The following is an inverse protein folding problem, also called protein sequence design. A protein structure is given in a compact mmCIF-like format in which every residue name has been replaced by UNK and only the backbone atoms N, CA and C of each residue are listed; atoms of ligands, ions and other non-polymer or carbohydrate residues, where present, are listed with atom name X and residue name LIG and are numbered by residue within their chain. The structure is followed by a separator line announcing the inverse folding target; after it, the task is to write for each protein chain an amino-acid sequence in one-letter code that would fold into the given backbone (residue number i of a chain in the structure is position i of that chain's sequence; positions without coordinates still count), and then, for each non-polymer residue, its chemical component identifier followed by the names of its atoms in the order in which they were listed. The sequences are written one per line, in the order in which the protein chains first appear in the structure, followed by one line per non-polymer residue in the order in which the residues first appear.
data_IF_757392797265
#
_entry.id   IF_757392797265
#
_cell.length_a   1.000
_cell.length_b   1.000
_cell.length_c   1.000
_cell.angle_alpha   90.00
_cell.angle_beta   90.00
_cell.angle_gamma   90.00
#
_symmetry.space_group_name_H-M   'P 1'
#
loop_
_entity.id
_entity.type
_entity.pdbx_description
1 polymer ?
#
# COMPACT_ATOMS: atom_id res chain seq x y z
N UNK A 1 21.67 -18.64 -3.03
CA UNK A 1 21.65 -17.34 -3.12
C UNK A 1 20.89 -16.91 -2.46
N UNK A 2 21.15 -15.81 -1.76
CA UNK A 2 20.17 -14.96 -1.35
C UNK A 2 19.47 -14.67 -1.94
N UNK A 3 19.25 -14.15 -2.98
CA UNK A 3 17.86 -13.50 -3.68
C UNK A 3 16.63 -14.64 -4.03
N UNK A 4 16.96 -15.72 -3.82
CA UNK A 4 15.86 -17.40 -3.51
C UNK A 4 15.73 -17.23 -2.51
N UNK A 5 16.33 -16.83 -1.55
CA UNK A 5 15.51 -16.83 -0.18
C UNK A 5 15.22 -15.60 -0.20
N UNK A 6 15.03 -14.73 -0.79
CA UNK A 6 14.19 -13.44 -0.34
C UNK A 6 13.13 -13.29 -1.27
N UNK A 7 12.96 -13.75 -2.55
CA UNK A 7 12.00 -14.32 -3.21
C UNK A 7 10.90 -15.17 -2.83
N UNK A 8 11.56 -16.32 -2.05
CA UNK A 8 11.04 -17.06 -0.97
C UNK A 8 9.83 -17.08 -0.06
N UNK A 9 10.93 -15.86 0.79
CA UNK A 9 10.18 -14.65 1.87
C UNK A 9 8.84 -13.84 1.09
N UNK A 10 9.44 -13.29 0.29
CA UNK A 10 8.12 -12.43 -0.40
C UNK A 10 7.00 -13.39 -1.10
N UNK A 11 7.43 -14.58 -1.70
CA UNK A 11 6.34 -15.32 -2.10
C UNK A 11 5.33 -15.91 -0.49
N UNK A 12 5.96 -16.44 0.43
CA UNK A 12 5.39 -16.38 1.89
C UNK A 12 4.52 -15.14 2.67
N UNK A 13 5.19 -14.19 1.81
CA UNK A 13 4.33 -12.51 2.87
C UNK A 13 3.17 -12.94 1.64
N UNK A 14 3.31 -12.51 0.37
CA UNK A 14 2.22 -12.32 -0.60
C UNK A 14 1.24 -13.13 -0.27
N UNK A 15 1.86 -14.57 0.01
CA UNK A 15 0.43 -15.33 0.25
C UNK A 15 -0.38 -15.41 1.33
N UNK A 16 0.29 -14.90 2.70
CA UNK A 16 -0.41 -14.64 3.95
C UNK A 16 -1.24 -13.26 3.86
N UNK A 17 -0.69 -12.59 3.14
CA UNK A 17 -1.27 -11.20 2.89
C UNK A 17 -2.52 -11.67 1.98
N UNK A 18 -2.64 -11.93 1.04
CA UNK A 18 -3.71 -12.70 0.12
C UNK A 18 -5.06 -13.30 1.34
N UNK A 19 -3.97 -14.10 2.20
CA UNK A 19 -4.86 -14.84 3.00
C UNK A 19 -5.83 -13.92 4.22
N UNK A 20 -5.51 -12.98 4.78
CA UNK A 20 -5.93 -12.06 5.03
C UNK A 20 -6.97 -10.83 4.67
N UNK A 21 -6.60 -11.15 3.58
CA UNK A 21 -7.38 -9.61 2.42
C UNK A 21 -6.99 -8.31 2.03
N UNK A 22 -5.48 -8.38 2.09
CA UNK A 22 -4.66 -6.98 1.63
C UNK A 22 -3.95 -7.29 0.06
N UNK A 23 -4.48 -8.03 -0.40
CA UNK A 23 -4.46 -8.11 -1.72
C UNK A 23 -3.19 -7.61 -2.29
N UNK A 24 -1.96 -8.43 -2.15
CA UNK A 24 -0.53 -8.03 -2.65
C UNK A 24 -0.18 -7.99 -3.96
N UNK A 25 -1.29 -8.99 -5.23
CA UNK A 25 -1.03 -9.79 -5.90
C UNK A 25 -0.69 -10.70 -5.68
N UNK A 26 -0.28 -11.92 -7.10
CA UNK A 26 0.07 -13.16 -6.84
C UNK A 26 1.47 -13.38 -6.07
N UNK A 27 1.29 -14.59 -5.53
CA UNK A 27 2.36 -15.21 -4.98
C UNK A 27 3.37 -15.76 -5.63
N UNK A 28 3.99 -14.44 -6.45
CA UNK A 28 5.31 -14.81 -7.45
C UNK A 28 6.56 -14.67 -6.67
N UNK A 29 6.97 -14.16 -5.67
CA UNK A 29 8.08 -14.23 -5.13
C UNK A 29 8.48 -12.17 -5.57
N UNK A 30 7.76 -11.96 -6.72
CA UNK A 30 8.28 -10.53 -6.90
C UNK A 30 7.84 -9.30 -6.43
N UNK A 31 9.01 -8.78 -5.66
CA UNK A 31 8.51 -7.64 -4.88
C UNK A 31 7.52 -6.24 -5.95
N UNK A 32 6.50 -6.35 -6.05
CA UNK A 32 6.09 -5.29 -6.95
C UNK A 32 5.14 -4.15 -5.76
N UNK A 33 5.16 -3.01 -6.87
CA UNK A 33 4.51 -1.83 -5.89
C UNK A 33 3.32 -2.63 -5.06
N UNK A 34 2.23 -2.96 -6.05
CA UNK A 34 0.99 -3.50 -5.15
C UNK A 34 1.13 -4.03 -4.12
N UNK A 35 1.92 -4.99 -3.98
CA UNK A 35 2.82 -5.70 -2.65
C UNK A 35 3.77 -4.77 -2.16
N UNK A 36 4.33 -3.93 -1.78
CA UNK A 36 4.81 -3.21 -1.33
C UNK A 36 3.60 -2.11 -0.76
N UNK A 37 2.45 -1.99 -1.30
CA UNK A 37 1.53 -1.39 -0.64
C UNK A 37 0.14 -2.06 -0.29
N UNK A 38 0.49 -3.36 0.16
CA UNK A 38 0.02 -4.10 0.58
C UNK A 38 0.58 -4.44 2.11
N UNK A 39 1.81 -4.79 2.10
CA UNK A 39 2.56 -4.61 2.88
C UNK A 39 2.61 -3.43 3.79
N UNK A 40 2.51 -2.29 2.91
CA UNK A 40 2.27 -1.09 3.53
C UNK A 40 1.01 -0.42 4.68
N UNK A 41 0.02 -1.50 4.48
CA UNK A 41 -1.69 -1.10 4.47
C UNK A 41 -1.25 -2.41 6.06
N UNK A 42 -0.84 -3.07 6.07
CA UNK A 42 -0.21 -4.14 7.28
C UNK A 42 0.15 -3.83 8.14
N UNK A 43 1.54 -3.09 7.53
CA UNK A 43 2.16 -2.43 8.71
C UNK A 43 2.07 -0.95 9.21
N UNK A 44 0.87 -0.45 8.66
CA UNK A 44 0.33 0.28 9.67
C UNK A 44 -1.40 0.07 10.47
N UNK A 45 -1.85 -0.75 9.56
CA UNK A 45 -3.09 -1.08 10.74
C UNK A 45 -2.39 -2.15 11.96
N UNK A 46 -1.64 -2.16 12.18
CA UNK A 46 -0.56 -3.09 13.18
C UNK A 46 0.09 -2.32 13.76
N UNK A 47 0.26 -1.43 13.49
CA UNK A 47 1.30 -0.02 14.30
C UNK A 47 2.74 -0.10 14.05
N UNK A 48 3.42 -1.08 13.19
CA UNK A 48 4.40 -1.23 13.01
C UNK A 48 5.44 -0.18 12.15
N UNK A 49 6.77 -0.22 11.90
CA UNK A 49 7.31 0.72 11.61
C UNK A 49 6.85 -0.04 10.02
N UNK A 50 6.88 1.15 9.43
CA UNK A 50 6.43 1.36 7.59
C UNK A 50 7.63 1.15 7.04
N UNK A 51 7.98 0.12 6.45
CA UNK A 51 9.26 -0.46 5.85
C UNK A 51 8.60 -0.50 4.42
N UNK A 52 7.29 -1.55 4.03
CA UNK A 52 6.76 -1.47 2.78
C UNK A 52 7.76 -3.16 1.82
N UNK A 53 8.57 -3.45 2.93
CA UNK A 53 9.53 -4.42 2.73
C UNK A 53 9.46 -6.04 3.03
N UNK A 54 9.48 -6.50 2.60
CA UNK A 54 9.24 -8.09 3.19
C UNK A 54 10.14 -9.18 3.41
N UNK A 55 10.31 -9.45 4.78
CA UNK A 55 10.86 -9.69 6.03
C UNK A 55 10.50 -10.93 7.07
N UNK A 56 11.66 -11.95 6.92
CA UNK A 56 10.87 -12.94 8.20
C UNK A 56 10.51 -12.78 9.12
N UNK A 57 10.41 -11.61 10.05
CA UNK A 57 9.89 -10.86 10.63
C UNK A 57 8.33 -10.78 10.61
N UNK A 58 8.59 -9.81 9.54
CA UNK A 58 7.03 -9.69 8.78
C UNK A 58 5.98 -11.00 8.84
N UNK A 59 6.81 -11.88 8.10
CA UNK A 59 6.31 -13.12 7.63
C UNK A 59 5.89 -13.80 9.23
N UNK A 60 6.43 -14.04 9.33
CA UNK A 60 6.53 -14.57 11.03
C UNK A 60 5.17 -14.25 11.95
N UNK A 61 4.96 -12.87 11.63
CA UNK A 61 3.64 -11.92 12.25
C UNK A 61 2.45 -12.59 11.81
N UNK A 62 2.60 -12.47 9.99
CA UNK A 62 1.91 -12.82 9.57
C UNK A 62 0.72 -13.81 9.32
N UNK A 63 2.06 -14.83 10.10
CA UNK A 63 1.84 -16.52 10.09
C UNK A 63 1.14 -16.83 11.50
N UNK A 64 1.69 -16.10 12.88
CA UNK A 64 1.55 -16.64 14.14
C UNK A 64 0.29 -15.28 14.83
N UNK A 65 -0.41 -14.60 13.60
CA UNK A 65 -1.36 -13.97 13.94
C UNK A 65 -0.59 -12.55 15.12
N UNK A 66 -1.45 -11.62 15.17
CA UNK A 66 -1.03 -10.25 16.47
C UNK A 66 -1.11 -10.91 17.50
N UNK A 67 -1.15 -12.05 18.15
CA UNK A 67 -1.81 -12.41 19.51
C UNK A 67 -0.37 -12.77 20.41
N UNK A 68 0.44 -11.98 19.95
CA UNK A 68 2.22 -12.15 21.14
C UNK A 68 2.88 -11.32 21.29
N UNK A 69 2.50 -10.18 20.87
CA UNK A 69 3.55 -9.33 20.99
C UNK A 69 3.11 -7.66 21.78
N UNK A 70 2.66 -8.15 22.58
CA UNK A 70 2.51 -6.68 23.68
C UNK A 70 4.13 -6.42 23.90
N UNK A 71 4.31 -5.49 23.16
CA UNK A 71 5.63 -4.40 23.89
C UNK A 71 6.60 -3.96 22.85
N UNK A 72 6.26 -2.30 22.57
CA UNK A 72 7.34 -1.78 22.16
C UNK A 72 6.02 -0.37 22.59
N UNK A 73 6.47 0.47 23.45
CA UNK A 73 6.30 1.99 23.68
C UNK A 73 6.55 2.70 22.71
N UNK A 74 6.80 2.30 21.88
CA UNK A 74 7.27 2.88 20.05
C UNK A 74 5.87 3.72 19.71
N UNK A 75 5.21 4.67 19.73
CA UNK A 75 4.21 5.41 19.36
C UNK A 75 3.60 4.74 17.91
N UNK A 76 2.96 4.21 17.64
CA UNK A 76 2.13 3.74 16.89
C UNK A 76 2.17 4.49 15.52
N UNK A 77 3.06 4.37 14.38
CA UNK A 77 3.12 5.18 13.09
C UNK A 77 3.54 6.13 12.67
N UNK A 78 4.91 6.57 13.56
CA UNK A 78 6.00 7.51 12.89
C UNK A 78 7.01 7.14 12.67
N UNK A 79 7.74 6.37 12.67
CA UNK A 79 8.80 5.67 11.59
C UNK A 79 8.44 5.06 10.44
N UNK A 80 8.78 5.65 9.00
CA UNK A 80 8.89 5.24 7.90
C UNK A 80 10.07 5.32 7.29
N UNK A 81 10.56 4.31 6.84
CA UNK A 81 11.69 4.20 5.70
C UNK A 81 11.52 4.90 4.47
N UNK A 82 13.34 4.87 3.97
CA UNK A 82 13.00 6.37 2.57
C UNK A 82 12.17 4.95 1.83
N UNK A 83 12.14 3.49 1.79
CA UNK A 83 11.26 2.70 1.01
C UNK A 83 9.77 3.22 0.70
N UNK A 84 9.49 2.94 1.81
CA UNK A 84 8.14 3.46 2.27
C UNK A 84 7.61 4.67 2.12
N UNK A 85 8.86 5.58 2.38
CA UNK A 85 8.79 7.20 1.73
C UNK A 85 8.44 7.31 0.32
N UNK A 86 9.28 6.32 -0.47
CA UNK A 86 9.36 6.37 -1.90
C UNK A 86 7.83 6.01 -2.68
N UNK A 87 7.26 4.93 -1.53
CA UNK A 87 6.46 4.59 -2.37
C UNK A 87 5.16 5.53 -2.02
N UNK A 88 4.83 6.52 -0.81
CA UNK A 88 3.94 7.39 -0.14
C UNK A 88 3.89 8.04 -1.83
N UNK A 89 5.34 8.91 -1.67
CA UNK A 89 5.34 9.31 -2.85
C UNK A 89 4.95 9.53 -4.30
N UNK A 90 5.28 8.11 -4.18
CA UNK A 90 4.52 7.55 -6.00
C UNK A 90 3.28 7.60 -5.52
N UNK A 91 2.25 7.36 -5.02
CA UNK A 91 0.85 7.14 -4.41
C UNK A 91 0.61 8.40 -5.00
N UNK A 92 0.94 9.50 -3.86
CA UNK A 92 0.89 10.92 -4.09
C UNK A 92 1.05 11.02 -5.78
N UNK A 93 2.26 11.36 -6.44
CA UNK A 93 2.21 11.54 -7.58
C UNK A 93 1.00 11.26 -8.96
N UNK A 94 0.45 9.59 -8.75
CA UNK A 94 -0.64 8.90 -9.02
C UNK A 94 -1.90 9.69 -9.36
N UNK A 95 -2.31 10.06 -7.79
CA UNK A 95 -3.29 10.69 -7.50
C UNK A 95 -3.54 11.60 -8.18
N UNK A 96 -2.34 12.77 -7.77
CA UNK A 96 -2.29 14.31 -8.38
C UNK A 96 -2.46 14.14 -9.72
N UNK A 97 -1.90 12.57 -10.55
CA UNK A 97 -2.12 13.22 -11.55
C UNK A 97 -3.38 12.30 -11.99
N UNK A 98 -4.15 11.92 -11.56
CA UNK A 98 -6.01 12.02 -12.02
C UNK A 98 -7.13 13.33 -11.46
N UNK A 99 -5.81 14.17 -10.72
CA UNK A 99 -6.41 14.96 -10.29
C UNK A 99 -7.81 15.14 -8.64
N UNK A 100 -6.81 14.38 -7.73
CA UNK A 100 -6.74 14.24 -6.73
C UNK A 100 -6.42 14.83 -5.56
N UNK A 101 -6.34 15.47 -4.72
CA UNK A 101 -5.81 16.33 -4.15
C UNK A 101 -5.53 16.32 -2.89
N UNK A 102 -4.31 15.97 -2.80
CA UNK A 102 -3.18 14.66 -1.89
C UNK A 102 -2.68 15.77 -1.32
N UNK A 103 -3.13 16.62 -0.45
CA UNK A 103 -2.13 17.84 -0.05
C UNK A 103 -0.91 17.87 0.22
N UNK A 104 0.15 17.92 1.39
CA UNK A 104 1.42 19.10 1.15
C UNK A 104 2.16 17.91 0.27
N UNK A 105 3.05 18.43 -0.90
CA UNK A 105 4.30 17.81 -1.49
C UNK A 105 5.26 16.80 -0.12
N UNK A 106 5.77 15.47 -0.50
CA UNK A 106 6.49 14.64 0.75
C UNK A 106 5.78 13.46 0.96
N UNK A 107 6.54 13.02 1.93
CA UNK A 107 6.20 11.60 2.47
C UNK A 107 4.93 11.46 3.93
N UNK A 108 4.30 12.77 3.77
CA UNK A 108 4.03 13.08 5.17
C UNK A 108 2.43 11.91 4.86
N UNK A 109 1.99 11.40 5.63
CA UNK A 109 0.58 10.63 5.66
C UNK A 109 0.04 11.62 6.57
N UNK A 110 -0.93 12.36 5.78
CA UNK A 110 -1.44 13.41 6.06
C UNK A 110 -2.96 12.95 5.76
N UNK A 111 -4.06 13.84 6.25
CA UNK A 111 -5.62 13.75 6.17
C UNK A 111 -6.07 13.98 4.84
N UNK A 112 -5.15 15.22 4.72
CA UNK A 112 -5.82 15.04 2.98
C UNK A 112 -5.33 13.65 2.00
N UNK A 113 -4.39 13.35 2.35
CA UNK A 113 -4.09 12.22 1.26
C UNK A 113 -4.93 10.70 1.91
N UNK A 114 -5.00 10.74 2.82
CA UNK A 114 -6.50 9.65 3.68
C UNK A 114 -7.79 10.71 2.75
N UNK A 115 -8.20 11.15 2.37
CA UNK A 115 -9.42 11.69 2.28
C UNK A 115 -8.99 11.86 0.53
N UNK A 116 -7.81 12.26 -0.35
CA UNK A 116 -7.93 11.88 -1.91
C UNK A 116 -8.14 10.29 -1.96
N UNK A 117 -7.23 9.21 -0.93
CA UNK A 117 -7.33 7.58 -1.02
C UNK A 117 -8.85 7.22 -1.21
N UNK A 118 -9.99 7.51 -0.11
CA UNK A 118 -11.00 6.97 -0.05
C UNK A 118 -11.77 7.72 -1.34
N UNK A 119 -12.01 9.06 -1.63
CA UNK A 119 -12.33 9.17 -3.06
C UNK A 119 -11.89 8.86 -3.85
N UNK A 120 -10.62 8.46 -4.29
CA UNK A 120 -10.15 7.55 -5.27
C UNK A 120 -10.82 6.28 -5.29
N UNK A 121 -10.99 5.83 -4.13
CA UNK A 121 -11.24 4.02 -4.06
C UNK A 121 -13.00 4.10 -4.18
N UNK A 122 -13.54 5.38 -3.37
CA UNK A 122 -14.91 5.13 -4.09
C UNK A 122 -15.41 5.52 -5.56
N UNK A 123 -14.67 6.43 -6.40
CA UNK A 123 -14.88 6.72 -7.88
C UNK A 123 -14.82 5.47 -8.35
N UNK A 124 -13.46 4.97 -8.02
CA UNK A 124 -12.82 3.25 -8.78
C UNK A 124 -13.77 1.86 -7.96
N UNK A 125 -14.98 2.12 -7.12
CA UNK A 125 -15.72 1.23 -6.69
C UNK A 125 -14.92 0.11 -6.00
N UNK A 126 -13.47 0.75 -5.10
CA UNK A 126 -13.22 -0.14 -4.53
C UNK A 126 -13.65 -0.22 -2.22
N UNK A 127 -13.18 -1.12 -2.00
CA UNK A 127 -13.30 -1.11 -0.92
C UNK A 127 -12.63 -0.22 0.39
N UNK A 128 -13.28 0.99 0.48
CA UNK A 128 -13.11 2.52 0.89
C UNK A 128 -12.34 2.06 2.40
N UNK A 129 -10.93 2.27 2.21
CA UNK A 129 -9.89 2.29 3.11
C UNK A 129 -8.84 3.53 3.96
N UNK A 130 -9.19 4.44 2.86
CA UNK A 130 -8.53 5.90 3.35
C UNK A 130 -6.92 5.10 3.44
N UNK A 131 -6.52 4.27 3.06
CA UNK A 131 -5.03 4.23 3.04
C UNK A 131 -4.34 3.65 2.04
N UNK A 132 -3.19 3.49 1.98
CA UNK A 132 -2.57 2.79 0.62
C UNK A 132 -2.56 1.60 1.02
N UNK A 133 -2.82 0.92 -0.03
CA UNK A 133 -3.51 -0.45 -0.19
C UNK A 133 -3.01 -1.37 -1.37
N UNK A 134 -3.22 -2.56 -1.58
CA UNK A 134 -2.85 -3.60 -2.74
C UNK A 134 -4.13 -3.28 -3.90
N UNK A 135 -5.12 -2.99 -3.50
CA UNK A 135 -6.17 -2.77 -4.14
C UNK A 135 -6.32 -1.71 -4.77
N UNK A 136 -6.15 -0.59 -4.01
CA UNK A 136 -6.17 0.50 -4.89
C UNK A 136 -4.47 1.05 -6.04
N UNK A 137 -3.60 0.35 -5.50
CA UNK A 137 -2.11 0.79 -6.03
C UNK A 137 -2.42 -0.01 -7.84
N UNK A 138 -2.87 -1.55 -7.13
CA UNK A 138 -3.45 -2.33 -8.59
C UNK A 138 -4.43 -1.38 -9.53
N UNK A 139 -5.59 -0.82 -8.70
CA UNK A 139 -6.36 0.10 -9.75
C UNK A 139 -5.42 1.09 -10.31
N UNK A 140 -4.88 1.52 -9.58
CA UNK A 140 -3.80 2.36 -10.29
C UNK A 140 -2.81 2.09 -11.46
N UNK A 141 -1.94 1.55 -11.29
CA UNK A 141 -1.58 0.73 -12.14
C UNK A 141 -2.30 -0.30 -13.88
N UNK A 142 -3.61 -0.60 -13.91
CA UNK A 142 -4.40 -0.18 -14.26
C UNK A 142 -4.72 0.77 -15.49
N UNK A 143 -4.90 1.86 -14.15
CA UNK A 143 -5.61 3.76 -15.21
C UNK A 143 -4.21 3.90 -16.32
N UNK A 144 -2.88 3.49 -15.34
CA UNK A 144 -1.58 3.65 -16.31
C UNK A 144 -1.84 3.27 -17.80
N UNK A 145 -2.23 2.08 -17.95
CA UNK A 145 -2.54 0.70 -18.91
C UNK A 145 -3.35 1.14 -19.82
N UNK A 146 -4.71 2.01 -19.59
CA UNK A 146 -5.91 1.87 -19.96
C UNK A 146 -5.99 3.62 -20.52
N UNK A 147 -5.94 4.03 -21.24
CA UNK A 147 -5.53 6.01 -21.45
C UNK A 147 -7.73 6.54 -21.33
N UNK A 148 -8.04 5.37 -21.89
CA UNK A 148 -9.95 5.83 -22.47
C UNK A 148 -10.05 5.74 -20.30
N UNK A 149 -9.79 4.52 -19.97
CA UNK A 149 -10.57 4.22 -18.24
C UNK A 149 -9.57 5.72 -17.78
N UNK A 150 -8.60 6.03 -17.66
CA UNK A 150 -7.78 7.17 -16.97
C UNK A 150 -8.32 8.53 -17.24
N UNK A 151 -8.62 8.91 -18.64
CA UNK A 151 -9.35 10.26 -18.88
C UNK A 151 -10.85 9.96 -18.01
N UNK A 152 -11.53 8.89 -18.23
CA UNK A 152 -12.68 8.80 -17.34
C UNK A 152 -12.61 9.08 -15.94
N UNK A 153 -11.42 8.58 -15.63
CA UNK A 153 -11.49 8.70 -14.17
C UNK A 153 -10.95 10.28 -13.51
N UNK A 154 -9.98 11.19 -14.70
CA UNK A 154 -9.89 12.31 -14.38
C UNK A 154 -11.23 13.40 -14.49
N UNK A 155 -11.77 12.97 -15.48
CA UNK A 155 -12.86 14.24 -15.58
C UNK A 155 -13.86 13.71 -14.49
N UNK A 156 -14.02 12.19 -13.75
CA UNK A 156 -14.97 11.99 -12.92
C UNK A 156 -14.03 12.93 -11.28
N UNK A 157 -12.96 12.63 -11.14
CA UNK A 157 -12.07 13.35 -10.29
C UNK A 157 -12.26 15.01 -10.14
N UNK A 158 -12.54 15.33 -11.58
CA UNK A 158 -12.60 17.23 -11.56
C UNK A 158 -14.02 17.53 -11.42
N UNK A 159 -14.91 17.35 -11.52
CA UNK A 159 -16.30 17.04 -11.23
C UNK A 159 -16.86 17.24 -10.23
N UNK A 160 -15.51 17.19 -9.05
CA UNK A 160 -15.98 17.70 -7.76
C UNK A 160 -15.50 18.55 -6.88
#
# INVERSE_FOLDING_TARGET
SDDAARAEITKGVQRELNNINYEPGPADGILGLVTRAAIFAYEYDNGLVLTSEPSDQLLSQLILGSSSLSQSSARPGKTMTPDAESLVRTVKQQLAGLGYQTGVPGPALTPELARAIREFETDQKLKVSGRISGPMESRLLRLKSEPKARRDAIAKASSR
#
